data_IF_592508404436
#
_entry.id   IF_592508404436
#
_cell.length_a   1.000
_cell.length_b   1.000
_cell.length_c   1.000
_cell.angle_alpha   90.00
_cell.angle_beta   90.00
_cell.angle_gamma   90.00
#
_symmetry.space_group_name_H-M   'P 1'
#
loop_
_entity.id
_entity.type
_entity.pdbx_description
1 polymer ?
#
# COMPACT_ATOMS: atom_id res chain seq x y z
N UNK A 1 -31.28 21.26 -3.90
CA UNK A 1 -29.79 21.33 -2.72
C UNK A 1 -30.35 19.18 -2.53
N UNK A 2 -31.44 18.67 -1.70
CA UNK A 2 -31.60 17.72 -0.93
C UNK A 2 -31.06 16.41 -1.94
N UNK A 3 -31.44 15.85 -3.23
CA UNK A 3 -30.98 15.19 -4.04
C UNK A 3 -29.22 15.16 -4.19
N UNK A 4 -28.95 16.41 -4.61
CA UNK A 4 -27.67 16.42 -4.03
C UNK A 4 -26.60 15.80 -3.23
N UNK A 5 -27.00 16.28 -1.92
CA UNK A 5 -26.44 15.78 -0.65
C UNK A 5 -26.26 14.16 -0.75
N UNK A 6 -27.99 14.15 -1.05
CA UNK A 6 -27.94 12.49 -0.87
C UNK A 6 -27.07 11.55 -2.29
N UNK A 7 -26.61 11.98 -3.20
CA UNK A 7 -25.86 11.93 -4.18
C UNK A 7 -24.36 11.89 -3.86
N UNK A 8 -23.99 12.92 -3.23
CA UNK A 8 -22.94 13.02 -2.38
C UNK A 8 -22.50 12.24 -1.67
N UNK A 9 -23.35 11.84 -0.73
CA UNK A 9 -23.42 10.63 0.42
C UNK A 9 -23.32 9.56 0.15
N UNK A 10 -24.27 9.32 -1.03
CA UNK A 10 -23.70 7.80 -1.61
C UNK A 10 -22.78 7.54 -2.32
N UNK A 11 -21.92 8.49 -3.03
CA UNK A 11 -20.64 8.40 -3.02
C UNK A 11 -19.56 7.81 -2.35
N UNK A 12 -19.89 8.80 -1.09
CA UNK A 12 -19.20 8.69 0.09
C UNK A 12 -18.98 7.09 0.28
N UNK A 13 -20.41 6.63 0.45
CA UNK A 13 -20.22 5.01 1.13
C UNK A 13 -19.44 4.04 -0.25
N UNK A 14 -20.07 4.42 -1.48
CA UNK A 14 -18.98 3.97 -2.33
C UNK A 14 -17.69 3.46 -2.24
N UNK A 15 -16.87 5.05 -2.17
CA UNK A 15 -15.87 4.99 -2.28
C UNK A 15 -15.00 4.50 -0.75
N UNK A 16 -15.64 4.63 0.56
CA UNK A 16 -15.46 3.82 1.67
C UNK A 16 -15.34 2.27 1.13
N UNK A 17 -16.27 1.79 1.02
CA UNK A 17 -17.34 0.42 0.72
C UNK A 17 -15.40 -0.09 -0.28
N UNK A 18 -15.15 0.62 -1.67
CA UNK A 18 -14.13 0.47 -2.67
C UNK A 18 -12.65 0.20 -1.37
N UNK A 19 -12.65 0.89 -1.06
CA UNK A 19 -11.53 1.57 0.19
C UNK A 19 -10.87 0.58 1.25
N UNK A 20 -12.45 -0.11 1.87
CA UNK A 20 -11.93 -1.15 2.74
C UNK A 20 -11.76 -2.67 1.69
N UNK A 21 -12.36 -2.50 0.70
CA UNK A 21 -12.26 -4.13 -0.15
C UNK A 21 -11.07 -4.41 -0.63
N UNK A 22 -10.38 -3.03 -1.14
CA UNK A 22 -9.13 -2.89 -1.22
C UNK A 22 -8.19 -3.01 -0.78
N UNK A 23 -8.53 -2.17 0.75
CA UNK A 23 -7.81 -3.13 2.26
C UNK A 23 -7.52 -4.42 2.37
N UNK A 24 -9.06 -5.30 2.60
CA UNK A 24 -9.24 -6.07 2.78
C UNK A 24 -8.27 -7.38 1.43
N UNK A 25 -8.23 -7.09 0.19
CA UNK A 25 -7.56 -7.50 -0.69
C UNK A 25 -6.11 -7.62 -0.44
N UNK A 26 -5.34 -6.30 -0.16
CA UNK A 26 -3.76 -6.35 0.38
C UNK A 26 -3.83 -6.93 1.40
N UNK A 27 -4.62 -7.18 2.42
CA UNK A 27 -3.80 -7.79 4.08
C UNK A 27 -4.12 -9.11 3.43
N UNK A 28 -5.20 -9.78 2.41
CA UNK A 28 -5.39 -11.26 2.16
C UNK A 28 -3.95 -11.27 1.33
N UNK A 29 -3.30 -10.58 0.64
CA UNK A 29 -2.30 -10.91 -0.15
C UNK A 29 -1.13 -10.67 0.51
N UNK A 30 -0.52 -9.76 1.49
CA UNK A 30 0.19 -10.02 2.68
C UNK A 30 0.07 -11.37 3.42
N UNK A 31 -0.81 -11.46 3.57
CA UNK A 31 -0.54 -13.13 4.13
C UNK A 31 -0.29 -14.19 4.05
N UNK A 32 -0.79 -13.97 2.17
CA UNK A 32 -0.56 -15.37 1.69
C UNK A 32 0.99 -15.08 1.23
N UNK A 33 1.18 -14.03 1.16
CA UNK A 33 3.05 -14.14 0.71
C UNK A 33 3.75 -14.04 2.26
N UNK A 34 3.38 -13.62 3.06
CA UNK A 34 4.09 -13.82 4.48
C UNK A 34 4.23 -15.16 4.94
N UNK A 35 3.11 -16.19 5.25
CA UNK A 35 2.88 -17.57 5.08
C UNK A 35 3.87 -18.70 4.09
N UNK A 36 3.77 -17.88 3.14
CA UNK A 36 4.42 -18.64 1.71
C UNK A 36 5.82 -18.47 2.02
N UNK A 37 6.22 -17.38 2.29
CA UNK A 37 8.00 -17.12 2.75
C UNK A 37 8.06 -18.25 3.68
N UNK A 38 7.58 -18.25 4.79
CA UNK A 38 7.94 -18.94 6.38
C UNK A 38 7.65 -20.56 6.01
N UNK A 39 7.16 -20.87 4.76
CA UNK A 39 6.78 -22.28 4.37
C UNK A 39 7.79 -22.51 3.56
N UNK A 40 8.30 -22.12 2.74
CA UNK A 40 9.30 -22.63 1.41
C UNK A 40 10.78 -22.38 2.37
N UNK A 41 11.10 -21.12 3.22
CA UNK A 41 11.96 -21.22 4.14
C UNK A 41 11.95 -22.41 4.67
N UNK A 42 11.06 -22.94 5.43
CA UNK A 42 10.85 -23.76 7.10
C UNK A 42 10.98 -25.21 5.85
N UNK A 43 10.87 -25.23 4.68
CA UNK A 43 10.61 -26.77 3.99
C UNK A 43 12.66 -26.68 3.70
N UNK A 44 13.22 -25.30 3.26
CA UNK A 44 14.55 -25.51 2.76
C UNK A 44 15.13 -25.47 3.84
N UNK A 45 14.81 -24.90 5.12
CA UNK A 45 15.89 -25.50 6.35
C UNK A 45 15.82 -27.03 6.41
N UNK A 46 14.24 -27.46 6.78
CA UNK A 46 13.97 -29.05 6.80
C UNK A 46 15.06 -30.10 6.01
N UNK A 47 15.20 -29.62 4.85
CA UNK A 47 15.81 -30.51 3.59
C UNK A 47 16.99 -29.94 3.36
N UNK A 48 17.76 -29.06 4.37
CA UNK A 48 18.82 -28.56 4.01
C UNK A 48 19.41 -28.02 2.55
N UNK A 49 18.04 -27.64 1.77
CA UNK A 49 18.20 -27.00 0.26
C UNK A 49 18.24 -25.84 0.24
N UNK A 50 19.53 -25.12 0.33
CA UNK A 50 20.09 -24.08 -0.11
C UNK A 50 19.71 -23.00 -1.19
N UNK A 51 19.45 -23.42 -2.17
CA UNK A 51 18.48 -22.67 -3.34
C UNK A 51 17.05 -23.34 -3.29
N UNK A 52 16.16 -23.60 -2.45
CA UNK A 52 15.22 -23.18 -1.90
C UNK A 52 15.02 -21.82 -0.89
N UNK A 53 15.99 -21.74 -0.16
CA UNK A 53 16.12 -20.88 0.48
C UNK A 53 16.22 -19.00 -0.17
N UNK A 54 17.22 -19.42 -1.08
CA UNK A 54 17.53 -18.21 -2.10
C UNK A 54 16.04 -17.99 -2.79
N UNK A 55 15.24 -19.19 -3.25
CA UNK A 55 14.13 -18.62 -4.10
C UNK A 55 13.19 -18.58 -3.02
N UNK A 56 13.00 -18.71 -1.83
CA UNK A 56 11.79 -17.94 -0.96
C UNK A 56 12.07 -16.29 -1.02
N UNK A 57 13.54 -15.44 -1.53
CA UNK A 57 13.69 -14.45 -1.74
C UNK A 57 12.33 -13.46 -2.48
N UNK A 58 11.94 -14.29 -3.11
CA UNK A 58 10.28 -13.67 -4.21
C UNK A 58 9.52 -13.40 -3.37
N UNK A 59 9.52 -13.74 -2.47
CA UNK A 59 8.14 -13.28 -1.26
C UNK A 59 8.63 -11.85 -0.86
N UNK A 60 9.32 -11.56 -0.08
CA UNK A 60 9.85 -10.18 0.03
C UNK A 60 9.93 -9.28 -0.67
N UNK A 61 10.55 -9.12 -1.92
CA UNK A 61 10.46 -8.84 -3.05
C UNK A 61 9.17 -8.80 -3.75
N UNK A 62 8.33 -9.29 -3.50
CA UNK A 62 7.00 -9.44 -4.09
C UNK A 62 6.02 -8.47 -3.24
N UNK A 63 6.01 -8.81 -1.82
CA UNK A 63 5.71 -7.75 -0.46
C UNK A 63 6.20 -6.11 -1.25
N UNK A 64 7.28 -6.34 -1.19
CA UNK A 64 7.66 -4.70 -1.40
C UNK A 64 7.05 -4.14 -3.12
N UNK A 65 6.96 -5.22 -3.86
CA UNK A 65 6.27 -4.42 -5.01
C UNK A 65 5.04 -3.78 -5.16
N UNK A 66 3.91 -5.01 -4.54
CA UNK A 66 2.64 -5.15 -3.98
C UNK A 66 2.40 -3.66 -2.95
N UNK A 67 3.64 -3.35 -1.82
CA UNK A 67 3.14 -2.33 -1.54
C UNK A 67 3.17 -0.74 -2.28
N UNK A 68 3.78 -1.06 -3.02
CA UNK A 68 4.49 0.09 -4.37
C UNK A 68 2.90 0.17 -5.35
N UNK A 69 2.40 -1.20 -5.74
CA UNK A 69 1.17 -0.86 -6.83
C UNK A 69 -0.06 -0.51 -5.56
N UNK A 70 -0.25 -1.18 -4.71
CA UNK A 70 -1.64 -0.62 -3.52
C UNK A 70 -1.79 0.85 -4.02
N UNK A 71 -0.44 1.22 -2.83
CA UNK A 71 -0.49 2.76 -2.82
C UNK A 71 -1.00 3.42 -3.92
N UNK A 72 -0.39 3.21 -5.01
CA UNK A 72 -0.26 4.06 -6.08
C UNK A 72 -2.22 3.87 -6.85
N UNK A 73 -3.01 3.01 -6.43
CA UNK A 73 -4.51 2.47 -6.71
C UNK A 73 -5.28 3.17 -5.68
N UNK A 74 -4.68 3.12 -4.53
CA UNK A 74 -5.86 3.28 -3.54
C UNK A 74 -5.43 4.86 -3.44
N UNK A 75 -4.71 5.75 -3.97
CA UNK A 75 -4.58 7.31 -3.70
C UNK A 75 -5.82 7.86 -3.89
N UNK A 76 -6.15 7.55 -5.44
CA UNK A 76 -7.19 8.31 -6.01
C UNK A 76 -8.96 7.91 -5.30
N UNK A 77 -8.87 7.12 -4.71
CA UNK A 77 -10.29 6.73 -3.68
C UNK A 77 -9.72 7.39 -2.54
N UNK A 78 -8.94 7.35 -1.49
CA UNK A 78 -8.85 8.36 -0.94
C UNK A 78 -8.64 10.16 -0.84
N UNK A 79 -8.55 10.35 -2.17
CA UNK A 79 -8.69 11.79 -2.87
C UNK A 79 -10.27 12.34 -2.98
N UNK A 80 -10.65 11.03 -3.81
CA UNK A 80 -12.32 11.25 -3.77
C UNK A 80 -13.08 11.48 -2.79
N UNK A 81 -12.74 10.63 -1.67
CA UNK A 81 -13.35 10.25 -0.05
C UNK A 81 -12.96 11.83 0.40
N UNK A 82 -11.56 12.28 0.16
CA UNK A 82 -11.35 13.59 0.73
C UNK A 82 -12.08 14.83 0.08
N UNK A 83 -12.54 14.68 -1.08
CA UNK A 83 -13.12 15.55 -1.45
C UNK A 83 -14.12 15.68 -1.57
N UNK A 84 -15.31 14.51 -1.01
CA UNK A 84 -16.59 14.56 -0.59
C UNK A 84 -16.60 14.91 0.28
N UNK A 85 -15.92 14.73 1.89
CA UNK A 85 -15.75 15.21 3.08
C UNK A 85 -15.39 16.56 3.51
N UNK A 86 -14.71 17.01 2.61
CA UNK A 86 -14.75 18.63 2.21
C UNK A 86 -15.98 19.29 1.73
N UNK A 87 -16.95 19.14 1.31
CA UNK A 87 -17.96 19.40 0.48
C UNK A 87 -19.19 19.21 1.22
N UNK A 88 -19.47 17.99 2.07
CA UNK A 88 -20.40 17.73 2.62
C UNK A 88 -20.70 18.53 3.73
N UNK A 89 -19.11 18.86 4.44
CA UNK A 89 -18.52 19.86 5.73
C UNK A 89 -19.01 19.20 6.72
N UNK A 90 -19.11 19.41 7.99
CA UNK A 90 -18.81 19.14 9.61
C UNK A 90 -19.98 18.19 9.92
N UNK A 91 -20.98 18.18 8.85
CA UNK A 91 -22.38 18.07 10.14
C UNK A 91 -22.73 17.18 9.55
N UNK A 92 -22.35 16.29 8.30
CA UNK A 92 -22.99 15.76 7.36
C UNK A 92 -22.44 14.32 7.13
N UNK A 93 -21.47 13.90 7.52
CA UNK A 93 -20.46 13.16 7.47
C UNK A 93 -18.93 12.83 8.28
N UNK A 94 -18.90 11.95 8.78
CA UNK A 94 -17.78 11.42 9.76
C UNK A 94 -16.27 11.98 8.73
N UNK A 95 -15.21 12.97 9.71
CA UNK A 95 -14.04 12.71 8.53
C UNK A 95 -13.47 11.75 8.99
N UNK A 96 -13.98 10.73 8.69
CA UNK A 96 -12.71 9.40 8.88
C UNK A 96 -11.62 9.33 7.66
N UNK A 97 -11.59 9.35 6.51
CA UNK A 97 -11.15 9.49 5.71
C UNK A 97 -9.92 10.68 5.74
N UNK A 98 -10.49 11.69 6.27
CA UNK A 98 -9.30 12.62 6.29
C UNK A 98 -8.36 12.24 7.40
N UNK A 99 -9.34 11.72 8.63
CA UNK A 99 -8.46 11.77 10.11
C UNK A 99 -7.43 10.74 9.41
N UNK A 100 -8.14 9.61 8.51
CA UNK A 100 -7.20 8.22 9.03
C UNK A 100 -6.14 8.84 8.04
N UNK A 101 -6.31 9.32 6.79
CA UNK A 101 -5.01 9.76 5.73
C UNK A 101 -3.86 10.49 6.95
N UNK A 102 -4.77 11.94 7.36
CA UNK A 102 -3.44 12.76 8.34
C UNK A 102 -2.84 11.86 9.13
N UNK A 103 -3.22 10.37 9.65
CA UNK A 103 -2.43 9.90 10.72
C UNK A 103 -1.02 8.91 9.81
N UNK A 104 -1.59 8.67 8.83
CA UNK A 104 -0.65 7.72 7.68
C UNK A 104 -0.15 9.02 6.67
N UNK A 105 -0.18 9.84 6.55
CA UNK A 105 0.08 10.86 5.71
C UNK A 105 0.63 12.46 6.45
N UNK A 106 1.86 13.19 5.54
CA UNK A 106 2.05 14.34 6.42
C UNK A 106 0.37 15.56 6.43
N UNK A 107 0.63 16.03 7.04
CA UNK A 107 -0.08 17.25 6.67
C UNK A 107 -0.56 18.17 5.42
N UNK A 108 0.57 18.25 5.14
CA UNK A 108 0.68 18.93 3.98
C UNK A 108 0.28 18.24 2.84
N UNK A 109 0.50 16.73 2.56
CA UNK A 109 -0.39 16.35 1.81
C UNK A 109 -1.97 16.07 1.47
N UNK A 110 -1.98 16.48 2.66
CA UNK A 110 -4.11 16.54 3.19
C UNK A 110 -4.77 17.96 2.61
N UNK A 111 -3.36 18.92 2.61
CA UNK A 111 -3.81 20.70 2.75
C UNK A 111 -3.99 20.48 1.00
N UNK A 112 -2.65 20.25 0.39
CA UNK A 112 -2.94 20.31 -1.01
C UNK A 112 -3.68 18.96 -1.63
N UNK A 113 -3.73 18.31 -1.10
CA UNK A 113 -5.20 17.27 -1.59
C UNK A 113 -6.60 18.25 -2.03
N UNK A 114 -6.66 18.88 -0.81
CA UNK A 114 -7.86 20.11 -0.69
C UNK A 114 -8.07 20.69 -1.69
N UNK A 115 -6.84 21.75 -1.63
CA UNK A 115 -6.77 22.51 -2.66
C UNK A 115 -7.17 22.30 -4.13
N UNK A 116 -6.34 20.97 -4.69
CA UNK A 116 -6.72 20.43 -6.29
C UNK A 116 -8.01 20.09 -6.12
N UNK A 117 -8.92 19.38 -5.09
CA UNK A 117 -10.33 19.04 -4.93
C UNK A 117 -11.10 20.71 -5.15
N UNK A 118 -10.85 21.86 -4.96
CA UNK A 118 -11.58 22.63 -5.20
C UNK A 118 -11.46 23.36 -6.98
N UNK A 119 -10.53 22.81 -7.79
CA UNK A 119 -10.15 22.88 -9.31
C UNK A 119 -11.08 22.53 -10.13
N UNK A 120 -12.02 23.46 -10.41
CA UNK A 120 -12.99 23.52 -11.88
C UNK A 120 -12.75 22.48 -12.59
N UNK A 121 -11.57 23.18 -13.20
CA UNK A 121 -11.12 22.18 -14.79
C UNK A 121 -10.75 21.22 -14.12
N UNK A 122 -10.62 19.91 -14.94
CA UNK A 122 -10.55 18.39 -14.71
C UNK A 122 -9.44 18.11 -15.27
N UNK A 123 -8.74 18.38 -16.45
CA UNK A 123 -7.55 18.30 -16.87
C UNK A 123 -6.35 18.69 -15.92
N UNK A 124 -6.61 20.40 -15.61
CA UNK A 124 -5.80 21.02 -14.59
C UNK A 124 -5.55 19.82 -13.13
N UNK A 125 -7.02 19.64 -12.70
CA UNK A 125 -7.03 18.81 -11.37
C UNK A 125 -6.51 17.89 -11.43
N UNK A 126 -5.97 16.78 -12.45
CA UNK A 126 -5.65 15.60 -12.93
C UNK A 126 -4.53 15.76 -13.40
N UNK A 127 -3.77 16.61 -14.04
CA UNK A 127 -2.19 16.95 -13.80
C UNK A 127 -1.47 17.69 -12.38
N UNK A 128 -2.24 18.39 -11.50
CA UNK A 128 -1.86 18.62 -10.57
C UNK A 128 -2.08 16.79 -9.56
N UNK A 129 -3.12 16.34 -9.53
CA UNK A 129 -3.01 15.13 -8.28
C UNK A 129 -1.87 14.13 -9.31
N UNK A 130 -1.91 14.01 -10.92
CA UNK A 130 -0.50 13.20 -11.24
C UNK A 130 0.90 13.43 -10.53
N UNK A 131 1.09 15.12 -10.26
CA UNK A 131 2.10 15.78 -9.90
C UNK A 131 2.13 15.52 -8.55
N UNK A 132 0.87 15.08 -7.76
CA UNK A 132 1.00 15.40 -5.98
C UNK A 132 2.09 14.46 -5.77
N UNK A 133 3.60 14.82 -5.38
CA UNK A 133 3.77 13.94 -4.40
C UNK A 133 3.61 13.65 -2.90
N UNK A 134 2.89 12.31 -3.06
CA UNK A 134 2.73 12.08 -1.46
C UNK A 134 3.63 11.28 -0.64
N UNK A 135 3.67 12.75 -0.06
CA UNK A 135 5.19 12.50 1.22
C UNK A 135 5.08 11.23 2.16
N UNK A 136 4.47 10.93 2.22
CA UNK A 136 4.40 9.60 3.11
C UNK A 136 5.05 8.59 3.20
N UNK A 137 6.39 8.99 2.12
CA UNK A 137 7.13 8.09 1.83
C UNK A 137 8.65 8.03 2.99
N UNK A 138 8.27 8.70 3.79
CA UNK A 138 9.63 8.68 4.45
C UNK A 138 9.75 7.60 5.59
N UNK A 139 8.68 6.96 6.19
CA UNK A 139 8.06 5.94 6.74
C UNK A 139 8.08 4.55 5.82
N UNK A 140 7.79 4.99 5.07
CA UNK A 140 7.11 3.20 3.91
C UNK A 140 8.11 3.15 3.33
N UNK A 141 9.48 4.21 2.32
CA UNK A 141 10.93 3.85 2.15
C UNK A 141 11.40 3.27 2.59
N UNK A 142 11.64 3.19 4.09
CA UNK A 142 12.16 2.28 5.07
C UNK A 142 11.49 0.52 5.35
N UNK A 143 10.14 0.58 5.30
CA UNK A 143 9.42 -0.80 5.37
C UNK A 143 9.74 -1.35 4.43
N UNK A 144 9.38 -0.39 2.98
CA UNK A 144 10.12 -1.14 1.54
C UNK A 144 11.46 -1.57 1.66
N UNK A 145 12.14 -1.18 1.53
CA UNK A 145 13.44 -1.10 1.97
C UNK A 145 14.07 -2.00 2.59
N UNK A 146 13.53 -2.51 4.00
CA UNK A 146 13.65 -3.84 4.62
C UNK A 146 12.83 -5.04 4.35
N UNK A 147 12.01 -4.99 3.23
CA UNK A 147 11.73 -6.53 2.54
C UNK A 147 12.73 -6.15 1.50
N UNK A 148 12.99 -5.20 0.53
CA UNK A 148 14.14 -5.49 -0.50
C UNK A 148 15.22 -6.57 0.57
N UNK A 149 15.76 -5.91 1.66
CA UNK A 149 17.10 -5.94 2.04
C UNK A 149 16.92 -7.60 2.76
N UNK A 150 15.43 -7.87 3.30
CA UNK A 150 15.42 -9.29 3.89
C UNK A 150 15.52 -10.11 2.16
N UNK A 151 14.89 -9.66 0.96
CA UNK A 151 15.39 -10.33 -0.42
C UNK A 151 16.60 -10.96 -0.52
N UNK A 152 17.09 -9.50 -0.30
CA UNK A 152 18.78 -9.45 -0.62
C UNK A 152 19.46 -10.78 0.75
N UNK A 153 19.06 -11.16 2.19
CA UNK A 153 19.21 -11.85 2.82
C UNK A 153 18.62 -12.96 2.38
N UNK A 154 18.09 -13.36 1.86
CA UNK A 154 17.54 -14.81 1.37
C UNK A 154 18.52 -15.52 0.40
N UNK A 155 18.33 -14.29 -0.33
CA UNK A 155 19.51 -14.68 -1.72
C UNK A 155 21.01 -15.37 -0.83
N UNK A 156 21.71 -14.07 -0.39
CA UNK A 156 22.94 -14.20 0.56
C UNK A 156 23.16 -15.44 1.50
N UNK A 157 21.96 -15.78 1.80
CA UNK A 157 21.76 -16.73 3.19
C UNK A 157 21.90 -18.10 2.55
N UNK A 158 21.34 -18.10 1.18
CA UNK A 158 21.10 -19.68 0.39
C UNK A 158 22.50 -19.56 0.16
N UNK A 159 23.11 -18.56 -0.70
CA UNK A 159 24.62 -18.84 -0.94
C UNK A 159 25.64 -19.49 0.00
N UNK A 160 25.23 -18.79 1.41
CA UNK A 160 26.33 -19.03 2.52
C UNK A 160 26.13 -20.47 2.37
N UNK A 161 25.01 -20.80 3.01
CA UNK A 161 24.44 -22.56 3.78
C UNK A 161 24.97 -23.08 2.60
N UNK A 162 25.20 -22.59 1.42
CA UNK A 162 25.64 -23.76 0.45
C UNK A 162 26.87 -24.12 0.75
N UNK A 163 27.75 -22.95 0.55
CA UNK A 163 29.73 -22.83 0.59
C UNK A 163 29.95 -23.23 2.12
N UNK A 164 29.09 -22.61 3.42
CA UNK A 164 30.28 -23.23 4.09
C UNK A 164 29.59 -24.43 5.12
N UNK A 165 28.49 -24.36 4.89
CA UNK A 165 27.53 -25.40 5.62
C UNK A 165 27.42 -26.84 4.95
N UNK A 166 28.18 -26.80 3.47
CA UNK A 166 27.49 -27.98 2.68
C UNK A 166 26.29 -28.33 2.38
N UNK A 167 25.15 -27.51 2.54
CA UNK A 167 23.92 -27.51 2.02
C UNK A 167 23.91 -27.90 0.62
N UNK A 168 22.84 -28.88 0.08
CA UNK A 168 22.79 -29.36 -0.95
C UNK A 168 21.56 -27.77 -1.77
N UNK A 169 22.13 -27.91 -2.91
CA UNK A 169 21.55 -26.77 -3.74
C UNK A 169 19.91 -27.28 -4.18
N UNK A 170 19.95 -28.15 -4.44
CA UNK A 170 18.72 -29.10 -5.20
C UNK A 170 18.37 -30.11 -4.07
#
# INVERSE_FOLDING_TARGET
MKKTTELLEKEYVEALSTYRTQYSLMVQLFTVLVIGDFTVVGFGVDQRLSGVIALAAIFPIGIAVMMYFVNYYMFPIIFVAISIEQKLGNNRISHLMSTYFSFISHYSVYREMGSIANIKDEEVRFSKLKKLKVTSYRKKRSVNFLYLLLGVFHIIGGILLNIFFGWNFW
#
